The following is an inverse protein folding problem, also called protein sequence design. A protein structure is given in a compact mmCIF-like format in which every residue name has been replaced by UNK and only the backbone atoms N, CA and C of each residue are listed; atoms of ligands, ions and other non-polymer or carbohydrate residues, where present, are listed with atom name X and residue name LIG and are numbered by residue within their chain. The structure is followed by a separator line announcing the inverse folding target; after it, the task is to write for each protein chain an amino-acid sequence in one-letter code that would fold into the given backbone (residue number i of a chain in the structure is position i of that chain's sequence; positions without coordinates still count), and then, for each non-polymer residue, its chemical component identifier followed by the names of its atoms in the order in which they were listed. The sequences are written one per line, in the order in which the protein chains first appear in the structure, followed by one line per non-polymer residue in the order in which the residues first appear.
data_IF_075964597535
#
_entry.id   IF_075964597535
#
_cell.length_a   1.000
_cell.length_b   1.000
_cell.length_c   1.000
_cell.angle_alpha   90.00
_cell.angle_beta   90.00
_cell.angle_gamma   90.00
#
_symmetry.space_group_name_H-M   'P 1'
#
loop_
_entity.id
_entity.type
_entity.pdbx_description
1 polymer ?
#
# COMPACT_ATOMS: atom_id res chain seq x y z
N UNK A 1 -68.41 -37.92 -45.18
CA UNK A 1 -67.39 -37.03 -45.65
C UNK A 1 -67.37 -35.86 -45.15
N UNK A 2 -66.03 -35.54 -44.60
CA UNK A 2 -65.56 -34.34 -44.33
C UNK A 2 -63.83 -34.93 -43.65
N UNK A 3 -63.39 -34.14 -44.65
CA UNK A 3 -61.94 -34.04 -44.70
C UNK A 3 -61.18 -33.07 -43.46
N UNK A 4 -60.62 -34.05 -42.52
CA UNK A 4 -59.47 -33.16 -41.16
C UNK A 4 -58.23 -31.89 -42.19
N UNK A 5 -58.16 -31.16 -41.82
CA UNK A 5 -56.99 -30.27 -42.28
C UNK A 5 -56.30 -30.35 -40.68
N UNK A 6 -55.18 -30.88 -40.80
CA UNK A 6 -54.12 -30.16 -40.20
C UNK A 6 -52.96 -29.18 -40.61
N UNK A 7 -53.38 -27.84 -39.34
CA UNK A 7 -52.61 -27.06 -39.20
C UNK A 7 -51.74 -27.72 -38.29
N UNK A 8 -50.11 -27.50 -39.11
CA UNK A 8 -48.72 -27.86 -38.06
C UNK A 8 -48.37 -26.33 -37.71
N UNK A 9 -48.49 -26.22 -36.89
CA UNK A 9 -48.12 -25.08 -35.93
C UNK A 9 -46.29 -24.80 -35.54
N UNK A 10 -45.86 -24.39 -36.26
CA UNK A 10 -43.99 -24.18 -36.36
C UNK A 10 -43.97 -22.97 -35.57
N UNK A 11 -43.53 -23.71 -34.05
CA UNK A 11 -43.50 -22.61 -32.79
C UNK A 11 -41.23 -22.48 -33.43
N UNK A 12 -41.27 -21.18 -33.84
CA UNK A 12 -40.20 -20.59 -33.83
C UNK A 12 -39.69 -20.23 -32.37
N UNK A 13 -38.59 -21.39 -31.96
CA UNK A 13 -37.89 -20.58 -30.60
C UNK A 13 -36.77 -19.61 -31.12
N UNK A 14 -37.02 -18.56 -30.51
CA UNK A 14 -36.16 -17.48 -30.66
C UNK A 14 -35.58 -17.77 -29.77
N UNK A 15 -33.68 -18.31 -30.22
CA UNK A 15 -32.62 -17.96 -29.40
C UNK A 15 -32.25 -16.49 -28.87
N UNK A 16 -32.46 -15.65 -27.79
CA UNK A 16 -32.04 -14.34 -27.62
C UNK A 16 -30.75 -14.95 -27.32
N UNK A 17 -29.68 -14.63 -27.96
CA UNK A 17 -28.30 -14.37 -27.82
C UNK A 17 -27.80 -13.13 -26.89
N UNK A 18 -28.04 -12.79 -25.87
CA UNK A 18 -27.53 -11.86 -24.90
C UNK A 18 -26.13 -11.91 -25.16
N UNK A 19 -25.81 -10.68 -25.90
CA UNK A 19 -24.43 -10.29 -26.13
C UNK A 19 -23.69 -9.50 -25.11
N UNK A 20 -23.38 -10.20 -23.94
CA UNK A 20 -22.62 -9.48 -22.58
C UNK A 20 -21.83 -8.75 -23.19
N UNK A 21 -21.92 -7.37 -23.49
CA UNK A 21 -20.72 -6.29 -23.93
C UNK A 21 -20.02 -6.49 -22.57
N UNK A 22 -18.94 -7.51 -21.99
CA UNK A 22 -17.82 -6.92 -21.12
C UNK A 22 -17.52 -5.95 -21.47
N UNK A 23 -17.70 -4.40 -21.38
CA UNK A 23 -16.69 -3.37 -21.08
C UNK A 23 -15.66 -3.85 -20.31
N UNK A 24 -14.73 -4.03 -21.04
CA UNK A 24 -13.07 -4.51 -20.57
C UNK A 24 -12.81 -2.82 -20.72
N UNK A 25 -12.63 -2.02 -19.47
CA UNK A 25 -11.67 -0.98 -19.19
C UNK A 25 -10.45 -1.18 -19.88
N UNK A 26 -9.71 -0.99 -20.53
CA UNK A 26 -8.32 -1.13 -20.78
C UNK A 26 -7.86 -0.08 -19.93
N UNK A 27 -7.12 -0.35 -19.07
CA UNK A 27 -6.11 0.13 -18.28
C UNK A 27 -5.00 0.41 -19.42
N UNK A 28 -5.32 2.11 -19.15
CA UNK A 28 -4.37 3.31 -19.93
C UNK A 28 -3.06 3.10 -19.80
N UNK A 29 -1.96 2.22 -19.90
CA UNK A 29 -0.87 2.48 -19.67
C UNK A 29 0.07 3.82 -19.53
N UNK A 30 0.69 4.46 -18.59
CA UNK A 30 1.28 5.77 -18.55
C UNK A 30 2.18 5.43 -18.67
N UNK A 31 2.83 5.43 -19.59
CA UNK A 31 4.95 5.76 -19.47
C UNK A 31 5.14 6.65 -19.22
N UNK A 32 6.01 6.76 -17.87
CA UNK A 32 6.93 7.97 -17.43
C UNK A 32 8.61 7.89 -17.88
N UNK A 33 8.67 8.52 -18.86
CA UNK A 33 10.37 8.57 -18.68
C UNK A 33 10.68 9.37 -17.64
N UNK A 34 12.22 9.06 -17.10
CA UNK A 34 12.47 9.96 -16.37
C UNK A 34 14.03 10.03 -16.78
N UNK A 35 14.83 11.38 -16.25
CA UNK A 35 16.17 11.89 -17.22
C UNK A 35 17.32 11.04 -16.38
N UNK A 36 17.24 10.67 -15.34
CA UNK A 36 18.34 9.36 -14.39
C UNK A 36 17.80 7.97 -14.00
N UNK A 37 18.72 7.71 -13.51
CA UNK A 37 17.89 6.32 -13.03
C UNK A 37 17.89 6.65 -11.05
N UNK A 38 17.07 5.78 -11.15
CA UNK A 38 16.81 5.99 -9.21
C UNK A 38 17.54 4.75 -8.80
N UNK A 39 17.86 4.76 -7.54
CA UNK A 39 19.24 3.86 -7.12
C UNK A 39 18.48 2.87 -6.05
N UNK A 40 17.30 2.92 -5.91
CA UNK A 40 16.19 2.11 -5.06
C UNK A 40 14.72 1.74 -4.93
N UNK A 41 14.04 1.23 -4.84
CA UNK A 41 12.36 1.67 -4.56
C UNK A 41 12.76 1.22 -3.28
N UNK A 42 13.26 0.71 -2.54
CA UNK A 42 12.71 0.49 -1.15
C UNK A 42 12.62 2.16 -0.33
N UNK A 43 11.52 2.41 -0.24
CA UNK A 43 11.06 3.95 0.58
C UNK A 43 12.43 4.04 1.91
N UNK A 44 12.61 2.71 2.74
CA UNK A 44 13.41 2.86 4.14
C UNK A 44 14.85 3.33 3.66
N UNK A 45 15.44 3.38 2.40
CA UNK A 45 16.52 2.63 1.77
C UNK A 45 16.65 3.90 0.66
N UNK A 46 15.79 4.55 -0.10
CA UNK A 46 15.99 5.60 -0.77
C UNK A 46 16.34 7.16 -0.09
N UNK A 47 17.59 7.73 -0.64
CA UNK A 47 18.24 8.60 -0.21
C UNK A 47 17.98 9.73 -1.34
N UNK A 48 17.83 9.93 -2.17
CA UNK A 48 17.32 10.54 -3.65
C UNK A 48 16.09 11.27 -3.93
N UNK A 49 15.81 12.10 -4.57
CA UNK A 49 15.16 12.42 -4.98
C UNK A 49 13.93 11.76 -5.39
N UNK A 50 14.55 11.63 -6.52
CA UNK A 50 14.19 10.58 -7.63
C UNK A 50 13.63 8.91 -7.17
N UNK A 51 14.38 8.67 -6.34
CA UNK A 51 13.89 7.62 -5.89
C UNK A 51 12.52 7.45 -4.76
N UNK A 52 12.93 8.24 -4.29
CA UNK A 52 11.55 8.53 -3.46
C UNK A 52 10.21 9.04 -4.57
N UNK A 53 10.53 9.55 -5.67
CA UNK A 53 9.35 10.18 -5.95
C UNK A 53 8.72 9.10 -6.73
N UNK A 54 9.50 8.18 -7.42
CA UNK A 54 8.98 6.99 -7.93
C UNK A 54 8.33 6.02 -6.79
N UNK A 55 8.88 5.84 -5.90
CA UNK A 55 8.42 5.08 -5.17
C UNK A 55 7.00 5.71 -4.59
N UNK A 56 6.72 6.70 -4.54
CA UNK A 56 5.16 7.16 -4.65
C UNK A 56 4.03 6.07 -5.17
N UNK A 57 4.24 5.82 -6.19
CA UNK A 57 3.77 5.35 -7.28
C UNK A 57 3.50 3.93 -6.66
N UNK A 58 4.28 3.18 -6.03
CA UNK A 58 4.01 1.72 -5.28
C UNK A 58 3.43 1.59 -3.86
N UNK A 59 3.79 2.67 -3.22
CA UNK A 59 3.75 2.19 -1.85
C UNK A 59 2.96 3.59 -1.19
N UNK A 60 2.23 3.68 -0.32
CA UNK A 60 1.25 4.30 0.42
C UNK A 60 2.10 4.42 2.18
N UNK A 61 2.06 5.44 2.52
CA UNK A 61 2.24 5.53 4.31
C UNK A 61 1.11 5.77 5.37
N UNK A 62 1.31 5.45 6.60
CA UNK A 62 -0.67 5.48 7.48
C UNK A 62 -0.82 7.15 6.87
N UNK A 63 0.60 7.71 7.36
CA UNK A 63 -0.28 9.38 7.09
C UNK A 63 0.37 9.68 5.48
N UNK A 64 -0.21 11.20 5.20
CA UNK A 64 0.80 12.08 4.30
C UNK A 64 0.17 13.78 4.82
N UNK A 65 0.71 14.41 3.81
CA UNK A 65 0.73 15.59 3.77
C UNK A 65 -0.14 15.95 2.28
N UNK A 66 -0.90 16.94 2.94
CA UNK A 66 -1.96 17.21 1.47
C UNK A 66 -1.05 18.45 0.92
N UNK A 67 -1.55 19.72 -0.11
CA UNK A 67 -1.29 20.35 -0.73
C UNK A 67 -0.37 21.98 0.20
N UNK A 68 -1.34 21.62 1.20
CA UNK A 68 -1.14 22.92 2.40
C UNK A 68 0.31 22.58 3.30
N UNK A 69 0.67 21.29 3.12
CA UNK A 69 1.48 20.65 4.18
C UNK A 69 0.72 20.39 5.60
N UNK A 70 -0.43 19.97 5.51
CA UNK A 70 -1.22 19.32 6.88
C UNK A 70 -1.82 18.00 6.66
N UNK A 71 -1.42 17.84 8.41
CA UNK A 71 -1.50 15.83 8.25
C UNK A 71 -2.68 15.56 7.39
N UNK A 72 -2.72 14.55 6.62
CA UNK A 72 -3.86 13.73 6.00
C UNK A 72 -4.06 11.90 6.36
N UNK A 73 -5.22 11.95 6.78
CA UNK A 73 -5.06 9.86 7.04
C UNK A 73 -4.83 9.47 5.43
N UNK A 74 -4.09 8.17 5.23
CA UNK A 74 -3.99 7.20 4.16
C UNK A 74 -4.43 6.02 4.74
N UNK A 75 -3.34 5.38 5.03
CA UNK A 75 -3.60 3.80 5.39
C UNK A 75 -3.96 3.78 7.05
N UNK A 76 -3.91 5.15 7.88
CA UNK A 76 -4.45 5.17 8.86
C UNK A 76 -5.96 5.91 9.34
N UNK A 77 -6.35 5.32 9.74
CA UNK A 77 -8.12 6.42 10.29
C UNK A 77 -7.73 7.78 11.18
N UNK A 78 -7.18 7.11 12.15
CA UNK A 78 -6.55 8.46 13.21
C UNK A 78 -5.47 7.72 13.73
N UNK A 79 -5.02 8.74 14.89
CA UNK A 79 -4.16 8.44 15.63
C UNK A 79 -4.43 9.00 17.57
N UNK A 80 -3.73 8.26 18.49
CA UNK A 80 -3.58 9.15 19.84
C UNK A 80 -2.28 9.19 20.30
N UNK A 81 -1.91 10.03 21.06
CA UNK A 81 -0.60 10.42 21.75
C UNK A 81 -0.77 10.18 23.30
N UNK A 82 -0.31 9.16 23.92
CA UNK A 82 -0.36 9.20 25.62
C UNK A 82 0.19 10.95 25.96
N UNK A 83 -0.65 11.20 27.21
CA UNK A 83 -0.07 12.29 27.80
C UNK A 83 1.36 12.79 28.07
N UNK A 84 2.40 11.60 28.31
CA UNK A 84 3.90 12.00 28.28
C UNK A 84 4.41 11.99 26.81
N UNK A 85 3.68 11.54 25.88
CA UNK A 85 4.32 12.05 24.58
C UNK A 85 5.04 10.87 23.88
N UNK A 86 4.90 9.83 24.36
CA UNK A 86 6.18 8.53 24.15
C UNK A 86 4.73 7.42 23.22
N UNK A 87 3.71 7.44 23.57
CA UNK A 87 3.35 6.27 23.05
C UNK A 87 1.95 7.14 21.97
N UNK A 88 1.97 5.98 20.72
CA UNK A 88 1.76 6.62 19.66
C UNK A 88 0.65 5.33 19.20
N UNK A 89 -1.08 5.18 19.72
CA UNK A 89 -1.74 4.46 19.28
C UNK A 89 -2.26 4.70 17.83
N UNK A 90 -2.07 3.57 16.91
CA UNK A 90 -3.00 4.48 15.41
C UNK A 90 -3.82 2.93 15.09
N UNK A 91 -5.04 3.59 14.46
CA UNK A 91 -6.19 3.09 14.32
C UNK A 91 -6.02 2.55 12.39
N UNK A 92 -5.99 1.81 11.90
CA UNK A 92 -5.74 1.28 10.20
C UNK A 92 -6.98 1.21 9.79
N UNK A 93 -7.22 1.81 8.44
CA UNK A 93 -8.16 1.37 7.60
C UNK A 93 -8.64 -0.29 7.25
N UNK A 94 -9.67 -0.94 7.38
CA UNK A 94 -9.70 -2.66 6.78
C UNK A 94 -9.96 -2.58 5.64
N UNK A 95 -9.90 -3.91 4.78
CA UNK A 95 -10.00 -4.27 3.54
C UNK A 95 -9.24 -3.53 2.75
N UNK A 96 -7.66 -3.40 3.08
CA UNK A 96 -6.74 -2.86 2.22
C UNK A 96 -6.08 -3.80 1.61
N UNK A 97 -5.58 -3.91 0.56
CA UNK A 97 -4.61 -5.11 0.37
C UNK A 97 -3.25 -4.59 -0.52
N UNK A 98 -2.41 -4.87 -0.74
CA UNK A 98 -1.20 -5.27 -0.92
C UNK A 98 -1.08 -5.24 -2.29
N UNK A 99 -0.22 -4.87 -3.57
CA UNK A 99 -0.38 -5.63 -4.70
C UNK A 99 0.21 -7.68 -5.28
N UNK A 100 0.44 -8.17 -4.16
CA UNK A 100 0.32 -9.42 -3.78
C UNK A 100 -0.63 -10.00 -3.45
N UNK A 101 -1.81 -9.31 -3.19
CA UNK A 101 -3.29 -9.38 -2.76
C UNK A 101 -3.00 -9.63 -1.35
N UNK A 102 -1.90 -10.00 -0.35
CA UNK A 102 -2.17 -9.96 1.11
C UNK A 102 -2.75 -8.86 1.80
N UNK A 103 -2.86 -8.92 3.14
CA UNK A 103 -3.44 -8.24 3.73
C UNK A 103 -3.03 -6.58 4.53
N UNK A 104 -3.31 -5.55 4.09
CA UNK A 104 -3.01 -4.79 4.98
C UNK A 104 -3.29 -4.92 6.47
N UNK A 105 -2.57 -4.61 7.51
CA UNK A 105 -2.80 -5.18 8.80
C UNK A 105 -1.57 -4.36 9.77
N UNK A 106 -2.27 -4.34 11.19
CA UNK A 106 -1.38 -4.05 12.07
C UNK A 106 0.45 -5.07 12.10
N UNK A 107 -0.20 -5.84 11.97
CA UNK A 107 1.31 -6.78 11.68
C UNK A 107 2.53 -6.84 10.41
N UNK A 108 1.74 -5.99 9.46
CA UNK A 108 2.19 -5.58 8.69
C UNK A 108 3.16 -4.47 8.98
N UNK A 109 2.53 -2.92 9.32
CA UNK A 109 2.90 -2.09 10.01
C UNK A 109 4.27 -2.30 11.11
N UNK A 110 3.85 -3.08 12.18
CA UNK A 110 5.07 -3.70 12.68
C UNK A 110 5.87 -4.60 11.97
N UNK A 111 5.95 -5.13 11.13
CA UNK A 111 7.28 -5.62 10.32
C UNK A 111 8.06 -4.67 9.41
N UNK A 112 7.65 -3.57 8.83
CA UNK A 112 7.67 -2.51 8.16
C UNK A 112 8.83 -1.46 9.15
N UNK A 113 7.98 -1.11 10.39
CA UNK A 113 8.93 -0.42 11.55
C UNK A 113 9.86 -1.16 12.12
N UNK A 114 9.68 -2.70 12.52
CA UNK A 114 10.44 -3.21 13.46
C UNK A 114 11.65 -3.48 12.33
N UNK A 115 11.32 -3.32 11.00
CA UNK A 115 12.72 -3.20 10.03
C UNK A 115 13.57 -2.18 10.17
N UNK A 116 12.26 -1.40 10.00
CA UNK A 116 13.12 0.46 9.80
C UNK A 116 13.87 0.84 11.04
N UNK A 117 13.63 0.50 12.26
CA UNK A 117 13.77 0.88 13.50
C UNK A 117 15.42 -0.37 14.16
N UNK A 118 15.50 -1.28 13.22
CA UNK A 118 16.47 -2.05 13.59
C UNK A 118 18.00 -1.66 12.81
N UNK A 119 19.32 -1.49 13.70
CA UNK A 119 20.01 -0.82 13.47
C UNK A 119 21.13 -1.81 12.25
N UNK A 120 20.95 -2.77 12.88
CA UNK A 120 21.52 -4.44 11.64
C UNK A 120 20.85 -4.58 10.64
N UNK A 121 20.08 -4.01 9.38
CA UNK A 121 19.66 -3.14 8.43
C UNK A 121 20.42 -2.46 7.91
N UNK A 122 20.74 -1.66 8.53
CA UNK A 122 22.01 -0.63 7.97
C UNK A 122 21.33 0.16 6.81
N UNK A 123 20.10 0.26 6.56
CA UNK A 123 19.20 1.26 6.21
C UNK A 123 19.33 2.66 6.28
N UNK A 124 19.28 3.55 4.84
CA UNK A 124 20.16 5.10 4.72
C UNK A 124 19.01 5.74 5.94
N UNK A 125 17.55 5.68 6.19
CA UNK A 125 16.63 6.25 6.74
C UNK A 125 16.52 5.76 8.11
N UNK A 126 17.47 5.04 8.82
CA UNK A 126 17.39 4.67 9.91
C UNK A 126 17.46 5.79 10.95
N UNK A 127 17.70 6.74 10.96
CA UNK A 127 17.46 7.95 11.50
C UNK A 127 16.87 8.82 11.93
N UNK A 128 15.20 8.24 11.33
CA UNK A 128 13.96 8.66 11.43
C UNK A 128 13.15 7.94 12.16
N UNK A 129 13.96 6.15 12.49
CA UNK A 129 13.21 5.71 12.90
C UNK A 129 14.12 5.14 14.99
N UNK A 130 15.29 5.30 14.63
CA UNK A 130 15.95 5.23 15.60
C UNK A 130 15.50 5.04 17.81
N UNK A 131 14.59 6.28 17.53
CA UNK A 131 13.67 6.45 18.60
C UNK A 131 12.47 5.61 18.99
N UNK A 132 12.36 4.70 18.39
CA UNK A 132 11.19 3.83 18.27
C UNK A 132 11.60 3.04 18.83
N UNK A 133 11.25 2.45 20.12
CA UNK A 133 11.84 1.53 21.56
C UNK A 133 10.62 0.20 21.02
N UNK A 134 9.64 0.42 20.32
CA UNK A 134 8.70 -1.31 20.43
C UNK A 134 7.55 -0.46 19.23
N UNK A 135 7.20 -1.91 18.39
CA UNK A 135 5.90 -1.42 17.92
C UNK A 135 5.29 -3.15 18.33
N UNK A 136 4.11 -2.64 18.51
CA UNK A 136 3.16 -4.10 18.77
C UNK A 136 2.09 -3.87 17.91
N UNK A 137 1.40 -4.85 17.41
CA UNK A 137 0.21 -5.09 16.70
C UNK A 137 -0.83 -5.68 18.07
N UNK A 138 -1.63 -4.87 18.48
CA UNK A 138 -2.57 -4.88 19.53
C UNK A 138 -3.15 -6.02 18.73
N UNK A 139 -4.23 -5.09 18.23
CA UNK A 139 -5.48 -6.06 17.13
C UNK A 139 -4.93 -6.01 15.54
N UNK A 140 -5.86 -6.80 14.52
CA UNK A 140 -5.32 -6.50 13.35
C UNK A 140 -5.70 -5.13 12.44
N UNK A 141 -6.60 -4.28 13.07
CA UNK A 141 -6.42 -2.79 12.76
C UNK A 141 -5.92 -1.88 13.59
N UNK A 142 -5.50 -2.28 15.06
CA UNK A 142 -5.24 -0.98 15.60
C UNK A 142 -3.25 -1.69 16.07
N UNK A 143 -2.39 -0.90 15.49
CA UNK A 143 -0.86 -0.17 16.09
C UNK A 143 -0.61 0.13 17.38
N UNK A 144 0.24 -0.31 18.16
CA UNK A 144 1.06 0.63 19.41
C UNK A 144 2.83 0.62 19.26
N UNK A 145 2.89 2.45 19.26
CA UNK A 145 4.10 2.22 19.17
C UNK A 145 4.81 3.20 20.18
N UNK A 146 6.06 2.79 20.61
CA UNK A 146 6.58 3.57 22.02
C UNK A 146 7.86 4.17 21.45
N UNK A 147 7.88 4.92 22.00
CA UNK A 147 9.14 5.98 21.71
C UNK A 147 10.05 5.52 22.67
N UNK A 148 11.19 6.00 22.92
CA UNK A 148 12.79 5.73 23.69
C UNK A 148 12.21 7.41 24.37
N UNK A 149 12.48 8.71 23.98
CA UNK A 149 11.47 9.56 25.03
C UNK A 149 10.13 10.47 23.62
N UNK A 150 9.90 11.60 24.04
CA UNK A 150 8.93 11.89 23.66
C UNK A 150 9.56 12.42 23.00
N UNK A 151 8.72 12.53 21.57
CA UNK A 151 9.03 12.99 20.39
C UNK A 151 7.93 14.04 19.43
N UNK A 152 7.34 15.26 19.85
CA UNK A 152 5.83 15.16 19.24
C UNK A 152 6.26 15.18 17.56
N UNK A 153 7.09 15.38 16.86
CA UNK A 153 7.51 15.83 15.85
C UNK A 153 7.10 14.36 14.84
N UNK A 154 7.11 13.26 16.01
CA UNK A 154 6.92 11.20 15.07
C UNK A 154 6.20 11.46 13.99
N UNK A 155 4.67 12.06 14.55
CA UNK A 155 3.50 12.14 13.24
C UNK A 155 3.96 12.46 12.05
N UNK A 156 5.04 13.36 11.91
CA UNK A 156 5.29 13.57 10.42
C UNK A 156 6.21 13.16 9.96
N UNK A 157 7.20 12.14 10.95
CA UNK A 157 7.71 10.94 9.95
C UNK A 157 6.96 9.82 9.88
N UNK A 158 5.60 9.18 10.56
CA UNK A 158 4.80 8.55 10.07
C UNK A 158 4.20 9.09 8.57
N UNK A 159 3.95 10.42 8.12
CA UNK A 159 3.62 10.96 6.91
C UNK A 159 4.74 11.31 6.38
N UNK A 160 6.13 10.82 6.37
CA UNK A 160 7.21 11.11 5.20
C UNK A 160 6.72 9.50 4.68
N UNK A 161 7.28 10.07 3.17
CA UNK A 161 7.32 9.27 2.37
C UNK A 161 8.21 7.67 1.99
N UNK A 162 9.05 8.23 2.99
CA UNK A 162 10.06 7.59 3.20
C UNK A 162 9.70 6.30 4.58
N UNK A 163 8.34 6.27 5.05
CA UNK A 163 7.38 5.74 6.00
C UNK A 163 6.35 5.00 5.06
N UNK A 164 6.38 4.44 4.08
CA UNK A 164 5.50 3.83 3.39
C UNK A 164 5.68 2.14 3.01
N UNK A 165 4.60 1.49 3.54
CA UNK A 165 4.53 0.21 3.69
C UNK A 165 4.64 -0.75 2.86
N UNK A 166 5.83 -1.69 3.11
CA UNK A 166 6.08 -2.87 2.13
C UNK A 166 5.07 -3.98 2.49
N UNK A 167 4.65 -4.87 1.65
CA UNK A 167 4.02 -6.50 1.77
C UNK A 167 5.20 -7.00 2.70
N UNK A 168 5.20 -7.39 3.34
CA UNK A 168 5.83 -8.44 4.72
C UNK A 168 6.28 -9.82 4.03
N UNK A 169 5.17 -10.11 3.00
CA UNK A 169 5.40 -11.15 2.19
C UNK A 169 6.62 -10.98 1.14
N UNK A 170 6.67 -9.99 0.52
CA UNK A 170 7.66 -9.42 -0.30
C UNK A 170 8.54 -8.97 0.07
N UNK A 171 9.06 -8.28 1.48
CA UNK A 171 9.88 -8.38 2.85
C UNK A 171 10.68 -9.83 2.85
N UNK A 172 10.34 -10.45 3.14
CA UNK A 172 10.52 -12.27 3.53
C UNK A 172 10.83 -13.08 2.06
N UNK A 173 10.47 -12.26 0.81
CA UNK A 173 11.04 -12.99 -0.64
C UNK A 173 12.04 -12.74 -1.40
N UNK A 174 11.96 -11.06 -0.72
CA UNK A 174 13.91 -10.89 -2.02
C UNK A 174 13.81 -9.82 -0.81
N UNK A 175 14.05 -10.01 0.48
CA UNK A 175 15.16 -9.36 1.13
C UNK A 175 15.67 -8.09 1.14
N UNK A 176 16.62 -7.87 0.64
CA UNK A 176 18.03 -6.90 0.38
C UNK A 176 17.47 -6.18 -1.15
N UNK A 177 16.97 -7.37 -2.34
CA UNK A 177 16.70 -7.15 -3.24
C UNK A 177 15.26 -6.16 -3.71
N UNK A 178 14.44 -6.34 -1.86
CA UNK A 178 12.86 -5.60 -2.27
C UNK A 178 12.71 -4.15 -2.89
N UNK A 179 14.10 -3.41 -2.60
CA UNK A 179 14.09 -2.40 -4.19
C UNK A 179 13.99 -2.56 -5.79
N UNK A 180 14.16 -3.73 -5.99
CA UNK A 180 14.07 -3.73 -7.56
C UNK A 180 12.52 -4.96 -7.74
N UNK A 181 11.80 -4.87 -6.59
CA UNK A 181 10.63 -5.50 -6.16
C UNK A 181 9.44 -4.75 -5.94
N UNK A 182 9.56 -3.87 -6.26
CA UNK A 182 8.54 -2.96 -5.10
C UNK A 182 6.54 -3.63 -5.06
N UNK A 183 6.10 -3.93 -4.13
CA UNK A 183 5.33 -4.32 -3.52
C UNK A 183 4.56 -3.73 -2.15
N UNK A 184 3.17 -2.44 -3.05
CA UNK A 184 3.20 -1.85 -1.56
C UNK A 184 1.43 -1.76 -1.87
N UNK A 185 0.79 -0.42 -1.06
CA UNK A 185 -0.53 -0.30 -1.71
C UNK A 185 -1.19 0.33 -2.43
N UNK A 186 0.18 1.18 -3.49
CA UNK A 186 -0.16 2.17 -4.13
C UNK A 186 -1.22 1.78 -5.43
N UNK A 187 -1.07 2.63 -6.54
CA UNK A 187 -2.03 2.00 -6.99
C UNK A 187 -1.01 1.12 -9.06
N UNK A 188 -0.08 0.89 -8.21
CA UNK A 188 0.24 -0.04 -9.05
C UNK A 188 1.08 0.36 -10.36
N UNK A 189 2.25 0.49 -10.68
CA UNK A 189 2.66 0.79 -11.84
C UNK A 189 4.00 -0.50 -11.98
N UNK A 190 3.66 -1.20 -13.45
CA UNK A 190 4.69 -1.64 -13.54
C UNK A 190 5.82 -1.49 -14.05
N UNK A 191 7.06 -1.65 -13.68
CA UNK A 191 8.37 -1.30 -14.04
C UNK A 191 8.62 -1.59 -15.28
N UNK A 192 8.42 -1.35 -16.48
CA UNK A 192 9.06 -1.75 -17.22
C UNK A 192 10.73 -1.23 -17.74
N UNK A 193 11.39 -2.93 -17.20
CA UNK A 193 12.58 -3.31 -16.98
C UNK A 193 13.69 -3.11 -18.28
#
# INVERSE_FOLDING_TARGET
MARAVHRSGLVALGIATALMASCAFAAKDVVVAVGSNFTTLDPYDANDTLSQAVAKSFYQGLFGLDKEMKLKNVLAESYTVSDDGITYTVKLREGIKFQDGTDFNAAAVKANLDRASDPANHLKRYNLYKNIAKTEAIDPTTVKITLKQPFSAFINILAHPATAMISPAALEKYGKEIGFYPVGTGPGIRPIL
#
